data_IF_033611513563
#
_entry.id   IF_033611513563
#
_cell.length_a   1.000
_cell.length_b   1.000
_cell.length_c   1.000
_cell.angle_alpha   90.00
_cell.angle_beta   90.00
_cell.angle_gamma   90.00
#
_symmetry.space_group_name_H-M   'P 1'
#
loop_
_entity.id
_entity.type
_entity.pdbx_description
1 polymer ?
#
# COMPACT_ATOMS: atom_id res chain seq x y z
N UNK A 1 0.28 -12.55 -7.62
CA UNK A 1 -1.15 -11.64 -7.57
C UNK A 1 -1.70 -12.89 -6.30
N UNK A 2 -1.18 -14.38 -6.19
CA UNK A 2 -1.78 -15.03 -5.46
C UNK A 2 -3.02 -16.07 -5.71
N UNK A 3 -3.11 -15.52 -6.81
CA UNK A 3 -4.32 -16.84 -7.63
C UNK A 3 -4.47 -18.02 -7.83
N UNK A 4 -3.05 -17.65 -8.43
CA UNK A 4 -2.59 -19.59 -8.50
C UNK A 4 -2.68 -20.46 -7.60
N UNK A 5 -2.96 -19.81 -6.03
CA UNK A 5 -2.62 -20.90 -4.88
C UNK A 5 -4.09 -20.89 -4.70
N UNK A 6 -4.70 -20.83 -5.60
CA UNK A 6 -6.65 -21.03 -5.33
C UNK A 6 -6.69 -22.54 -5.87
N UNK A 7 -5.73 -23.10 -6.33
CA UNK A 7 -5.27 -24.15 -7.01
C UNK A 7 -4.69 -25.23 -5.95
N UNK A 8 -5.33 -26.48 -6.14
CA UNK A 8 -4.38 -27.23 -4.86
C UNK A 8 -3.33 -28.06 -4.97
N UNK A 9 -2.85 -28.53 -6.07
CA UNK A 9 -2.08 -28.73 -6.43
C UNK A 9 -0.86 -28.08 -7.03
N UNK A 10 -0.87 -27.05 -7.41
CA UNK A 10 -0.05 -25.98 -7.13
C UNK A 10 0.30 -25.45 -5.89
N UNK A 11 -0.42 -25.20 -4.99
CA UNK A 11 0.05 -25.13 -3.39
C UNK A 11 0.87 -26.44 -3.09
N UNK A 12 0.69 -27.67 -2.99
CA UNK A 12 1.08 -28.90 -2.85
C UNK A 12 2.37 -28.81 -2.83
N UNK A 13 2.14 -28.26 -4.56
CA UNK A 13 4.16 -28.60 -4.46
C UNK A 13 4.97 -26.98 -4.54
N UNK A 14 4.15 -25.54 -4.30
CA UNK A 14 4.36 -24.65 -3.25
C UNK A 14 5.16 -24.65 -1.63
N UNK A 15 4.07 -25.34 -1.12
CA UNK A 15 4.36 -26.72 0.34
C UNK A 15 5.62 -26.71 0.14
N UNK A 16 5.91 -27.75 -0.53
CA UNK A 16 6.79 -28.79 -0.54
C UNK A 16 8.51 -28.01 -1.15
N UNK A 17 8.40 -27.10 -1.85
CA UNK A 17 9.17 -26.72 -2.39
C UNK A 17 9.97 -24.89 -2.09
N UNK A 18 8.63 -24.57 -1.11
CA UNK A 18 8.74 -23.11 -0.61
C UNK A 18 9.91 -23.16 0.17
N UNK A 19 10.95 -21.77 0.23
CA UNK A 19 11.93 -21.70 1.49
C UNK A 19 11.13 -21.37 2.65
N UNK A 20 11.20 -21.78 3.98
CA UNK A 20 10.42 -21.76 4.95
C UNK A 20 10.77 -19.91 5.06
N UNK A 21 11.22 -19.01 4.98
CA UNK A 21 11.56 -17.24 5.02
C UNK A 21 10.80 -16.31 3.87
N UNK A 22 10.17 -17.27 3.05
CA UNK A 22 9.63 -16.74 1.88
C UNK A 22 8.29 -15.47 2.30
N UNK A 23 8.46 -14.39 1.94
CA UNK A 23 7.57 -13.93 2.45
C UNK A 23 6.78 -13.61 1.06
N UNK A 24 5.36 -13.47 0.81
CA UNK A 24 4.54 -13.19 -0.36
C UNK A 24 3.81 -12.04 -0.23
N UNK A 25 4.36 -11.32 -1.57
CA UNK A 25 3.45 -9.69 -1.31
C UNK A 25 2.28 -10.07 -2.37
N UNK A 26 1.36 -10.05 -1.92
CA UNK A 26 -0.30 -10.40 -2.73
C UNK A 26 -0.96 -8.94 -2.92
N UNK A 27 -1.46 -8.44 -3.69
CA UNK A 27 -2.60 -7.35 -4.12
C UNK A 27 -3.50 -7.89 -3.75
N UNK A 28 -4.49 -7.15 -2.90
CA UNK A 28 -6.11 -7.51 -2.77
C UNK A 28 -6.48 -5.30 -3.17
N UNK A 29 -7.22 -5.24 -3.97
CA UNK A 29 -8.23 -4.44 -4.56
C UNK A 29 -9.17 -4.29 -4.66
N UNK A 30 -10.21 -4.62 -4.09
CA UNK A 30 -11.70 -4.29 -3.57
C UNK A 30 -11.79 -5.40 -2.75
N UNK A 31 -12.92 -4.91 -1.80
CA UNK A 31 -13.57 -5.71 -1.15
C UNK A 31 -14.68 -7.29 -1.32
N UNK A 32 -14.87 -7.12 -2.62
CA UNK A 32 -16.27 -7.93 -3.64
C UNK A 32 -15.32 -8.48 -4.64
N UNK A 33 -16.43 -9.28 -5.37
CA UNK A 33 -15.94 -9.49 -7.37
C UNK A 33 -16.09 -8.34 -7.74
N UNK A 34 -17.06 -7.60 -7.46
CA UNK A 34 -17.50 -6.34 -8.42
C UNK A 34 -16.10 -5.08 -8.51
N UNK A 35 -15.60 -4.86 -7.32
CA UNK A 35 -14.71 -3.77 -7.14
C UNK A 35 -13.51 -4.17 -7.33
N UNK A 36 -13.20 -5.29 -6.97
CA UNK A 36 -11.74 -6.23 -7.49
C UNK A 36 -11.35 -6.45 -8.76
N UNK A 37 -12.52 -7.12 -9.36
CA UNK A 37 -12.49 -7.17 -10.87
C UNK A 37 -12.23 -6.18 -11.94
N UNK A 38 -13.20 -5.05 -11.14
CA UNK A 38 -13.24 -4.15 -12.02
C UNK A 38 -12.16 -3.19 -12.08
N UNK A 39 -11.07 -3.33 -10.84
CA UNK A 39 -9.90 -2.53 -10.94
C UNK A 39 -8.82 -4.08 -11.56
N UNK A 40 -8.64 -5.46 -11.76
CA UNK A 40 -7.60 -6.60 -12.16
C UNK A 40 -8.38 -6.18 -13.47
N UNK A 41 -9.25 -6.04 -14.21
CA UNK A 41 -9.71 -6.77 -15.32
C UNK A 41 -10.05 -7.87 -15.69
N UNK A 42 -10.40 -8.52 -14.64
CA UNK A 42 -10.16 -9.75 -14.85
C UNK A 42 -11.17 -10.83 -14.01
N UNK A 43 -12.21 -11.00 -14.49
CA UNK A 43 -13.58 -11.61 -14.10
C UNK A 43 -13.37 -12.95 -13.25
N UNK A 44 -13.68 -12.89 -12.11
CA UNK A 44 -13.07 -13.97 -10.82
C UNK A 44 -12.29 -14.16 -10.24
N UNK A 45 -11.09 -12.73 -10.29
CA UNK A 45 -9.91 -12.51 -10.21
C UNK A 45 -9.99 -12.16 -8.16
N UNK A 46 -11.26 -11.92 -8.36
CA UNK A 46 -11.60 -11.56 -6.33
C UNK A 46 -11.15 -13.23 -5.91
N UNK A 47 -12.34 -14.43 -6.38
CA UNK A 47 -12.55 -15.66 -5.50
C UNK A 47 -11.59 -15.95 -5.74
N UNK A 48 -10.38 -16.14 -6.52
CA UNK A 48 -9.43 -16.68 -7.02
C UNK A 48 -8.05 -16.66 -6.07
N UNK A 49 -8.24 -14.37 -6.09
CA UNK A 49 -7.08 -14.31 -4.90
C UNK A 49 -7.64 -15.21 -3.12
N UNK A 50 -8.98 -14.59 -3.10
CA UNK A 50 -9.83 -14.72 -1.87
C UNK A 50 -9.41 -16.52 -1.41
N UNK A 51 -9.60 -17.46 -2.21
CA UNK A 51 -9.49 -18.77 -1.79
C UNK A 51 -7.72 -18.99 -1.61
N UNK A 52 -7.28 -18.28 -2.47
CA UNK A 52 -5.37 -18.71 -2.52
C UNK A 52 -4.65 -17.82 -1.19
N UNK A 53 -5.30 -16.72 -0.80
CA UNK A 53 -4.99 -16.21 0.47
C UNK A 53 -5.65 -17.57 1.57
N UNK A 54 -6.39 -17.93 1.71
CA UNK A 54 -6.94 -19.05 3.14
C UNK A 54 -6.19 -19.95 2.48
N UNK A 55 -5.93 -20.17 0.93
CA UNK A 55 -4.73 -21.82 0.73
C UNK A 55 -3.51 -21.55 1.45
N UNK A 56 -3.03 -20.05 1.68
CA UNK A 56 -1.72 -19.75 1.56
C UNK A 56 -1.33 -20.11 3.46
N UNK A 57 -2.88 -19.30 3.77
CA UNK A 57 -2.52 -19.36 5.47
C UNK A 57 -3.20 -20.78 6.28
N UNK A 58 -3.43 -21.55 5.69
CA UNK A 58 -3.71 -22.97 6.09
C UNK A 58 -2.37 -23.48 5.92
N UNK A 59 -1.58 -23.09 5.31
CA UNK A 59 0.22 -23.86 4.87
C UNK A 59 1.06 -23.03 5.78
N UNK A 60 0.47 -21.76 6.69
CA UNK A 60 1.45 -20.76 7.71
C UNK A 60 2.20 -20.28 6.60
N UNK A 61 1.95 -19.41 5.57
CA UNK A 61 2.74 -18.60 4.14
C UNK A 61 2.79 -18.02 5.15
N UNK A 62 4.56 -17.25 5.04
CA UNK A 62 3.96 -15.51 5.32
C UNK A 62 3.13 -14.99 4.65
N UNK A 63 2.43 -14.03 4.70
CA UNK A 63 1.99 -12.70 3.76
C UNK A 63 1.60 -11.54 4.06
N UNK A 64 1.88 -10.91 3.27
CA UNK A 64 2.50 -9.25 3.18
C UNK A 64 1.43 -9.22 2.20
N UNK A 65 -0.18 -8.46 2.55
CA UNK A 65 -1.15 -7.98 2.00
C UNK A 65 -0.82 -6.47 1.82
N UNK A 66 -1.09 -6.20 0.23
CA UNK A 66 -1.00 -4.95 -0.78
C UNK A 66 -2.25 -4.35 -1.13
N UNK A 67 -2.31 -3.06 -0.35
CA UNK A 67 -3.55 -2.09 -1.07
C UNK A 67 -2.76 -1.21 -1.96
N UNK A 68 -2.57 -1.31 -3.09
CA UNK A 68 -2.32 0.06 -3.87
C UNK A 68 -3.37 0.93 -4.22
N UNK A 69 -3.13 2.13 -3.45
CA UNK A 69 -4.23 2.75 -2.96
C UNK A 69 -4.12 3.98 -4.73
N UNK A 70 -5.56 3.96 -5.40
CA UNK A 70 -6.14 4.56 -6.53
C UNK A 70 -7.50 5.13 -6.34
N UNK A 71 -7.42 6.54 -7.38
CA UNK A 71 -8.99 6.69 -7.05
C UNK A 71 -9.80 6.04 -7.31
N UNK A 72 -9.39 4.80 -7.90
CA UNK A 72 -10.47 3.50 -8.24
C UNK A 72 -11.09 2.37 -6.97
N UNK A 73 -10.47 2.47 -5.68
CA UNK A 73 -10.78 2.05 -4.60
C UNK A 73 -10.44 3.10 -3.56
N UNK A 74 -10.89 4.39 -3.86
CA UNK A 74 -10.18 5.28 -2.44
C UNK A 74 -11.45 5.14 -1.79
N UNK A 75 -12.88 5.10 -2.24
CA UNK A 75 -14.21 5.10 -1.45
C UNK A 75 -14.63 3.98 -0.39
N UNK A 76 -13.80 2.65 -0.82
CA UNK A 76 -13.80 1.48 -0.37
C UNK A 76 -12.87 0.65 0.48
N UNK A 77 -11.88 1.73 0.24
CA UNK A 77 -10.54 1.62 1.25
C UNK A 77 -10.59 0.62 2.61
N UNK A 78 -11.49 1.19 3.22
CA UNK A 78 -12.05 1.24 5.11
C UNK A 78 -12.60 -0.31 4.60
N UNK A 79 -13.28 -0.84 3.63
CA UNK A 79 -14.43 -2.36 3.46
C UNK A 79 -13.17 -3.28 3.14
N UNK A 80 -12.50 -2.88 2.45
CA UNK A 80 -11.15 -3.86 2.19
C UNK A 80 -9.78 -3.99 3.52
N UNK A 81 -9.93 -2.89 4.61
CA UNK A 81 -9.53 -3.38 5.84
C UNK A 81 -10.50 -4.03 6.64
N UNK A 82 -11.74 -3.99 6.68
CA UNK A 82 -12.78 -4.83 6.96
C UNK A 82 -12.89 -6.52 6.73
N UNK A 83 -12.64 -6.76 5.25
CA UNK A 83 -12.67 -7.88 4.84
C UNK A 83 -11.35 -8.58 5.12
N UNK A 84 -10.23 -8.08 5.58
CA UNK A 84 -8.97 -8.73 5.96
C UNK A 84 -8.98 -8.96 7.13
N UNK A 85 -9.34 -7.75 7.88
CA UNK A 85 -9.94 -8.16 9.95
C UNK A 85 -10.68 -8.97 9.44
N UNK A 86 -11.58 -9.72 9.38
CA UNK A 86 -12.69 -10.92 8.80
C UNK A 86 -12.34 -12.10 8.91
N UNK A 87 -11.68 -12.03 7.96
CA UNK A 87 -10.87 -13.09 7.25
C UNK A 87 -9.45 -13.52 7.25
N UNK A 88 -8.52 -12.65 7.54
CA UNK A 88 -6.90 -12.92 7.18
C UNK A 88 -6.63 -12.58 8.22
N UNK A 89 -6.69 -12.91 8.96
CA UNK A 89 -6.02 -12.38 10.95
C UNK A 89 -4.39 -13.41 10.87
N UNK A 90 -4.23 -14.40 9.90
CA UNK A 90 -2.81 -15.09 10.23
C UNK A 90 -2.27 -14.20 9.49
N UNK A 91 -2.14 -13.45 8.42
CA UNK A 91 -1.14 -12.58 7.39
C UNK A 91 -0.14 -11.69 8.77
N UNK A 92 0.80 -11.77 8.05
CA UNK A 92 1.94 -10.79 8.72
C UNK A 92 1.68 -8.92 8.67
N UNK A 93 1.01 -9.19 7.88
CA UNK A 93 1.43 -7.74 7.79
C UNK A 93 0.62 -7.24 6.59
N UNK A 94 0.12 -5.42 6.74
CA UNK A 94 -0.69 -5.16 5.28
C UNK A 94 0.22 -3.43 5.18
N UNK A 95 0.11 -3.57 3.47
CA UNK A 95 1.53 -2.16 2.98
C UNK A 95 0.06 -1.66 2.16
N UNK A 96 -0.10 -0.33 2.48
CA UNK A 96 -0.70 0.46 1.56
C UNK A 96 0.13 1.14 0.76
N UNK A 97 0.25 1.33 -0.24
CA UNK A 97 0.67 1.38 -1.77
C UNK A 97 0.66 2.70 -2.20
N UNK A 98 1.11 3.84 -2.11
CA UNK A 98 1.43 4.90 -3.01
C UNK A 98 1.67 4.74 -4.66
N UNK A 99 0.64 5.18 -5.49
CA UNK A 99 0.79 4.41 -6.67
C UNK A 99 1.72 5.40 -7.82
N UNK A 100 2.55 4.28 -8.43
CA UNK A 100 3.51 4.22 -9.18
C UNK A 100 2.68 4.82 -10.43
N UNK A 101 2.79 6.11 -11.44
CA UNK A 101 2.46 6.28 -12.81
C UNK A 101 3.22 5.97 -13.74
N UNK A 102 2.92 4.54 -13.47
CA UNK A 102 3.95 3.70 -15.22
C UNK A 102 2.87 2.91 -15.82
N UNK A 103 3.13 2.19 -16.75
CA UNK A 103 2.18 1.28 -18.05
C UNK A 103 0.94 1.95 -17.98
N UNK A 104 0.15 0.99 -17.44
CA UNK A 104 -1.21 1.35 -17.74
C UNK A 104 -2.16 2.46 -16.85
N UNK A 105 -1.42 2.54 -15.67
CA UNK A 105 -1.77 3.75 -14.48
C UNK A 105 -1.39 5.15 -15.49
N UNK A 106 -0.38 5.34 -16.18
CA UNK A 106 0.08 6.40 -16.55
C UNK A 106 -0.47 6.67 -17.89
N UNK A 107 -1.22 5.34 -18.44
CA UNK A 107 -1.76 5.79 -19.52
C UNK A 107 -3.60 6.28 -19.24
N UNK A 108 -3.77 5.56 -18.09
CA UNK A 108 -5.13 5.93 -17.44
C UNK A 108 -5.46 6.54 -16.06
N UNK A 109 -4.09 7.46 -16.56
CA UNK A 109 -4.15 9.09 -15.05
C UNK A 109 -5.07 9.36 -14.44
N UNK A 110 -6.15 9.77 -15.65
CA UNK A 110 -7.34 10.99 -14.95
C UNK A 110 -8.49 10.16 -14.76
N UNK A 111 -8.32 8.64 -14.68
CA UNK A 111 -9.04 7.75 -13.79
C UNK A 111 -8.47 6.97 -12.42
N UNK A 112 -7.28 6.69 -12.61
CA UNK A 112 -6.53 6.12 -11.21
C UNK A 112 -5.66 7.31 -10.38
N UNK A 113 -5.10 8.38 -10.96
CA UNK A 113 -3.97 9.18 -10.13
C UNK A 113 -4.75 9.85 -8.78
N UNK A 114 -4.19 9.70 -7.29
CA UNK A 114 -4.82 10.46 -6.51
C UNK A 114 -3.76 10.67 -5.85
N UNK A 115 -3.76 12.26 -4.89
CA UNK A 115 -2.72 12.85 -4.71
C UNK A 115 -2.17 11.90 -3.31
N UNK A 116 -1.08 11.92 -2.96
CA UNK A 116 -0.51 11.29 -1.94
C UNK A 116 -0.48 11.86 -0.96
N UNK A 117 -1.75 12.94 -0.29
CA UNK A 117 -2.15 13.74 0.91
C UNK A 117 -3.38 12.92 0.78
N UNK A 118 -4.34 12.85 -0.18
CA UNK A 118 -5.60 12.28 -0.58
C UNK A 118 -5.53 10.85 -0.44
N UNK A 119 -4.26 10.01 -0.74
CA UNK A 119 -4.04 8.61 -0.67
C UNK A 119 -4.30 8.57 0.77
N UNK A 120 -3.71 8.94 1.54
CA UNK A 120 -2.88 8.93 2.96
C UNK A 120 -4.79 9.16 3.42
N UNK A 121 -4.97 10.27 3.64
CA UNK A 121 -6.47 10.57 3.86
C UNK A 121 -7.53 9.57 3.87
N UNK A 122 -7.69 8.76 2.93
CA UNK A 122 -8.65 7.86 2.54
C UNK A 122 -8.35 6.30 3.11
N UNK A 123 -6.90 6.40 3.40
CA UNK A 123 -6.68 5.03 4.30
C UNK A 123 -6.52 5.14 5.63
N UNK A 124 -6.44 6.46 5.84
CA UNK A 124 -6.73 6.56 7.75
C UNK A 124 -7.47 5.56 8.50
N UNK A 125 -8.83 5.51 8.39
CA UNK A 125 -9.37 5.02 8.66
C UNK A 125 -9.39 3.30 8.91
N UNK A 126 -9.10 2.85 7.75
CA UNK A 126 -8.64 1.66 7.57
C UNK A 126 -7.20 0.99 7.87
N UNK A 127 -6.29 2.24 8.21
CA UNK A 127 -5.04 1.95 8.87
C UNK A 127 -4.82 1.79 10.70
N UNK A 128 -6.25 2.35 11.38
CA UNK A 128 -6.96 2.60 12.28
C UNK A 128 -7.25 0.99 12.63
N UNK A 129 -8.14 0.42 11.69
CA UNK A 129 -8.70 -0.68 11.67
C UNK A 129 -7.76 -1.64 11.79
N UNK A 130 -7.10 -1.73 10.97
CA UNK A 130 -5.47 -3.01 10.88
C UNK A 130 -4.90 -3.04 12.48
N UNK A 131 -3.97 -1.81 12.49
CA UNK A 131 -4.00 -1.68 13.55
C UNK A 131 -4.95 -1.86 15.18
N UNK A 132 -5.74 -1.88 15.29
CA UNK A 132 -6.67 -1.97 16.37
C UNK A 132 -6.83 -3.65 16.40
N UNK A 133 -6.74 -4.20 15.19
CA UNK A 133 -6.72 -5.73 15.10
C UNK A 133 -5.95 -6.06 15.30
N UNK A 134 -4.55 -5.98 15.65
CA UNK A 134 -3.12 -6.79 16.01
C UNK A 134 -2.51 -7.01 14.90
N UNK A 135 -2.85 -6.15 13.32
CA UNK A 135 -2.45 -6.39 12.21
C UNK A 135 -0.99 -5.25 12.17
N UNK A 136 0.27 -5.94 11.68
CA UNK A 136 0.91 -4.55 11.37
C UNK A 136 0.65 -3.81 9.78
N UNK A 137 1.06 -2.32 10.28
CA UNK A 137 0.71 -1.65 9.14
C UNK A 137 2.19 -1.24 8.31
N UNK A 138 2.17 -0.75 7.32
CA UNK A 138 3.04 -0.31 6.62
C UNK A 138 2.77 0.58 5.30
N UNK A 139 3.51 1.91 5.41
CA UNK A 139 3.12 2.98 4.41
C UNK A 139 4.64 2.88 3.37
N UNK A 140 4.24 2.54 2.27
CA UNK A 140 4.99 1.86 1.29
C UNK A 140 5.13 3.41 -0.21
N UNK A 141 6.17 4.18 -0.46
CA UNK A 141 6.04 4.78 -1.40
C UNK A 141 5.19 6.53 -1.19
N UNK A 142 5.04 6.55 0.01
CA UNK A 142 4.24 7.59 0.70
C UNK A 142 5.95 8.80 1.07
N UNK A 143 5.57 9.86 0.74
CA UNK A 143 6.79 11.34 1.31
C UNK A 143 5.78 11.38 2.55
N UNK A 144 7.21 11.37 3.47
CA UNK A 144 6.72 12.08 5.13
C UNK A 144 5.68 12.76 5.21
N UNK A 145 5.50 14.31 3.91
CA UNK A 145 5.33 15.24 4.49
C UNK A 145 3.91 15.71 3.98
N UNK A 146 3.47 14.20 3.48
CA UNK A 146 1.90 13.96 2.68
C UNK A 146 1.08 13.21 4.04
N UNK A 147 1.38 12.82 4.99
CA UNK A 147 1.03 11.89 6.28
C UNK A 147 1.24 12.69 7.64
N UNK A 148 0.12 12.60 7.88
CA UNK A 148 0.28 12.91 9.86
C UNK A 148 1.07 12.60 10.55
N UNK A 149 1.62 13.72 11.47
CA UNK A 149 2.52 13.45 11.86
C UNK A 149 2.91 11.64 13.00
N UNK A 150 1.47 11.39 13.54
CA UNK A 150 1.29 10.67 14.28
C UNK A 150 1.46 8.61 13.20
N UNK A 151 1.70 8.79 11.86
CA UNK A 151 1.58 7.95 11.21
C UNK A 151 2.90 7.77 10.54
N UNK A 152 3.61 8.92 10.52
CA UNK A 152 4.59 8.67 9.96
C UNK A 152 6.00 7.76 9.72
N UNK A 153 5.69 7.35 11.15
CA UNK A 153 6.49 6.06 11.71
C UNK A 153 6.23 4.60 10.74
N UNK A 154 4.64 4.91 9.98
CA UNK A 154 4.59 4.03 9.29
C UNK A 154 5.25 3.94 7.62
N UNK A 155 5.74 5.03 7.39
CA UNK A 155 6.18 5.27 6.16
C UNK A 155 7.65 4.47 5.97
N UNK A 156 7.89 3.79 5.10
CA UNK A 156 9.55 2.95 4.64
C UNK A 156 9.84 3.44 3.54
N UNK A 157 10.98 2.90 3.24
CA UNK A 157 11.50 3.61 1.96
C UNK A 157 11.43 2.28 1.47
N UNK A 158 11.01 2.12 0.58
CA UNK A 158 9.97 0.99 -0.48
C UNK A 158 11.04 1.04 -1.48
N UNK A 159 10.91 2.42 -2.11
CA UNK A 159 11.52 2.62 -3.22
C UNK A 159 13.34 2.47 -3.85
N UNK A 160 13.29 1.62 -4.86
CA UNK A 160 15.01 1.73 -4.76
C UNK A 160 15.31 3.05 -5.52
N UNK A 161 16.80 3.00 -4.53
CA UNK A 161 17.47 4.77 -4.86
C UNK A 161 17.26 5.35 -6.47
N UNK A 162 17.85 4.44 -7.40
CA UNK A 162 17.29 5.05 -8.61
C UNK A 162 16.38 5.49 -9.41
N UNK A 163 15.17 4.80 -8.39
CA UNK A 163 13.74 5.49 -8.96
C UNK A 163 13.41 6.42 -7.94
N UNK A 164 13.71 6.93 -6.93
CA UNK A 164 13.48 8.09 -6.29
C UNK A 164 13.75 8.92 -6.36
N UNK A 165 13.18 10.31 -6.42
CA UNK A 165 12.85 11.63 -7.32
C UNK A 165 12.61 12.34 -5.80
N UNK A 166 12.84 13.82 -5.58
CA UNK A 166 12.63 14.75 -4.94
C UNK A 166 12.31 16.08 -6.12
N UNK A 167 11.47 16.73 -5.12
CA UNK A 167 11.25 18.28 -5.80
C UNK A 167 12.38 19.38 -5.30
N UNK A 168 12.41 20.20 -5.81
CA UNK A 168 13.26 21.40 -5.40
C UNK A 168 13.10 21.74 -3.77
N UNK A 169 11.84 21.92 -3.70
CA UNK A 169 10.89 22.25 -2.39
C UNK A 169 11.50 21.26 -1.60
N UNK A 170 12.21 20.30 -1.53
CA UNK A 170 12.85 18.98 -0.53
C UNK A 170 14.09 19.29 -0.22
N UNK A 171 14.79 20.18 -0.84
CA UNK A 171 16.13 20.91 -0.63
C UNK A 171 16.19 21.47 0.83
N UNK A 172 14.77 22.06 0.98
CA UNK A 172 14.65 22.41 2.26
C UNK A 172 13.74 22.05 3.68
N UNK A 173 13.88 20.64 3.29
CA UNK A 173 13.19 19.58 4.46
C UNK A 173 14.03 19.24 5.08
N UNK A 174 13.66 19.38 6.54
CA UNK A 174 14.40 18.93 7.34
C UNK A 174 14.55 16.89 7.61
N UNK A 175 13.39 16.84 7.13
CA UNK A 175 13.17 15.23 6.82
C UNK A 175 13.59 14.62 5.52
N UNK A 176 14.15 15.20 4.79
CA UNK A 176 14.76 14.14 3.92
C UNK A 176 15.27 13.32 3.34
N UNK A 177 16.16 13.29 4.39
CA UNK A 177 17.12 11.92 4.52
C UNK A 177 16.16 10.60 5.47
N UNK A 178 15.77 10.82 6.20
CA UNK A 178 14.16 9.77 6.11
C UNK A 178 13.36 9.75 5.62
N UNK A 179 13.49 10.23 4.58
CA UNK A 179 11.91 10.27 3.45
C UNK A 179 12.03 9.20 2.30
N UNK A 180 11.49 8.58 2.30
CA UNK A 180 11.42 7.61 1.05
C UNK A 180 10.97 8.74 -0.59
N UNK A 181 10.91 9.76 -0.67
CA UNK A 181 10.55 9.86 -2.08
C UNK A 181 9.61 9.65 -2.61
N UNK A 182 10.11 9.80 -3.78
CA UNK A 182 8.62 9.58 -4.98
C UNK A 182 8.85 9.55 -6.26
N UNK A 183 8.12 8.48 -6.67
CA UNK A 183 8.72 7.38 -7.78
C UNK A 183 8.75 8.83 -8.84
N UNK A 184 9.22 8.54 -9.93
CA UNK A 184 10.10 9.26 -10.91
C UNK A 184 8.58 9.89 -11.97
N UNK A 185 7.85 8.80 -12.11
CA UNK A 185 6.47 8.80 -12.79
C UNK A 185 5.61 9.61 -12.30
N UNK A 186 5.74 9.70 -11.14
CA UNK A 186 4.74 10.84 -9.70
C UNK A 186 4.80 12.00 -9.73
N UNK A 187 6.63 12.64 -9.70
CA UNK A 187 7.17 13.59 -8.75
C UNK A 187 6.03 14.87 -9.63
N UNK A 188 6.26 14.63 -11.06
CA UNK A 188 5.43 15.77 -11.80
C UNK A 188 4.01 16.02 -11.26
N UNK A 189 3.18 14.97 -11.04
CA UNK A 189 1.80 15.00 -10.91
C UNK A 189 1.85 15.64 -9.44
N UNK A 190 2.67 15.59 -8.40
CA UNK A 190 2.77 15.63 -6.78
C UNK A 190 3.72 17.05 -6.65
N UNK A 191 4.04 17.54 -7.45
CA UNK A 191 4.60 18.52 -7.11
C UNK A 191 3.95 19.72 -6.27
N UNK A 192 2.95 20.36 -6.61
CA UNK A 192 2.07 20.97 -5.53
C UNK A 192 1.44 20.41 -4.32
N UNK A 193 1.33 18.97 -4.38
CA UNK A 193 1.12 18.59 -2.89
C UNK A 193 2.60 18.37 -1.85
N UNK A 194 3.61 18.80 -2.49
CA UNK A 194 4.79 18.20 -1.68
C UNK A 194 4.50 19.41 -0.86
N UNK A 195 4.55 19.68 0.79
CA UNK A 195 5.19 20.70 1.75
C UNK A 195 6.08 20.05 2.28
N UNK A 196 7.31 20.59 2.60
CA UNK A 196 8.49 20.69 2.78
C UNK A 196 8.57 20.84 4.42
N UNK A 197 8.90 19.73 5.40
CA UNK A 197 8.59 19.75 6.69
C UNK A 197 9.59 20.61 7.25
N UNK A 198 9.46 21.89 7.80
CA UNK A 198 10.35 22.62 8.24
C UNK A 198 11.21 21.85 9.69
N UNK A 199 12.03 22.46 10.34
CA UNK A 199 12.86 22.13 11.60
C UNK A 199 11.96 22.92 13.07
N UNK A 200 11.55 22.06 13.70
CA UNK A 200 10.52 22.40 14.96
C UNK A 200 11.48 23.48 15.57
N UNK A 201 10.98 24.68 15.56
CA UNK A 201 10.94 25.80 16.18
C UNK A 201 10.58 25.19 17.61
N UNK A 202 11.28 24.88 18.58
CA UNK A 202 11.16 24.92 19.58
C UNK A 202 10.54 26.04 20.39
N UNK A 203 10.78 27.33 20.34
CA UNK A 203 10.35 28.34 20.68
C UNK A 203 8.54 28.78 20.30
N UNK A 204 8.23 27.67 19.48
CA UNK A 204 6.40 28.24 19.55
C UNK A 204 5.93 27.58 20.58
N UNK A 205 6.01 26.83 21.39
CA UNK A 205 5.48 26.27 22.69
C UNK A 205 4.97 26.93 23.61
N UNK A 206 5.60 27.76 23.95
CA UNK A 206 5.49 29.06 24.98
C UNK A 206 4.77 30.55 24.56
N UNK A 207 3.83 30.41 24.12
CA UNK A 207 2.96 31.45 23.96
C UNK A 207 0.83 30.85 23.68
#
# INVERSE_FOLDING_TARGET
>A
NGRIFSNKEYLNLFKQTCPHALKLGIPIHGYNSETHDSITQAKGSFIQTFNGLLSLLSIRAKIELRIVVSRLNADFITDIAKLITDNFLGIECVKFIGLEMTGNAAKNKNRVWISYPDAFRVSKKAIDLLIGAGIDVGLYNFPLCAVDKMYRSLCEKSISDYKIRYTERCEKCCQKDACGGMFAGTVRLSKDDIIPLGKFNIFNILL
#
